data_IF_017122421382
#
_entry.id   IF_017122421382
#
_cell.length_a   1.000
_cell.length_b   1.000
_cell.length_c   1.000
_cell.angle_alpha   90.00
_cell.angle_beta   90.00
_cell.angle_gamma   90.00
#
_symmetry.space_group_name_H-M   'P 1'
#
loop_
_entity.id
_entity.type
_entity.pdbx_description
1 polymer ?
#
# COMPACT_ATOMS: atom_id res chain seq x y z
N UNK A 1 1.77 59.22 24.50
CA UNK A 1 0.94 57.82 24.12
C UNK A 1 0.96 58.09 22.48
N UNK A 2 2.01 57.83 21.54
CA UNK A 2 1.79 57.72 20.08
C UNK A 2 3.14 56.97 19.67
N UNK A 3 4.11 55.84 20.42
CA UNK A 3 4.56 55.27 19.76
C UNK A 3 4.83 53.47 19.57
N UNK A 4 3.85 53.11 20.38
CA UNK A 4 3.70 51.84 20.48
C UNK A 4 2.30 51.11 19.34
N UNK A 5 1.54 51.25 18.48
CA UNK A 5 0.56 51.50 18.05
C UNK A 5 1.00 50.86 16.18
N UNK A 6 2.48 51.50 15.80
CA UNK A 6 2.72 50.99 14.38
C UNK A 6 3.41 49.89 14.06
N UNK A 7 3.96 48.95 15.29
CA UNK A 7 4.82 47.43 15.53
C UNK A 7 4.15 46.59 15.08
N UNK A 8 2.47 46.99 15.86
CA UNK A 8 1.65 45.86 15.39
C UNK A 8 0.89 45.07 14.14
N UNK A 9 0.77 46.44 12.92
CA UNK A 9 0.63 46.29 11.97
C UNK A 9 1.30 45.78 10.70
N UNK A 10 2.98 45.89 11.31
CA UNK A 10 3.73 45.52 10.29
C UNK A 10 3.68 43.82 10.68
N UNK A 11 3.53 43.20 11.76
CA UNK A 11 3.09 41.97 11.72
C UNK A 11 2.25 41.41 11.17
N UNK A 12 1.04 42.17 10.62
CA UNK A 12 0.10 41.15 9.87
C UNK A 12 -0.02 41.31 8.12
N UNK A 13 1.05 42.36 7.82
CA UNK A 13 1.08 42.52 6.29
C UNK A 13 2.14 41.75 6.18
N UNK A 14 2.96 41.10 6.76
CA UNK A 14 3.70 40.25 6.74
C UNK A 14 3.63 38.22 6.41
N UNK A 15 2.12 38.37 7.02
CA UNK A 15 1.75 37.22 6.95
C UNK A 15 0.73 37.14 5.55
N UNK A 16 0.59 37.68 5.53
CA UNK A 16 -0.52 37.57 3.79
C UNK A 16 0.14 37.36 2.58
N UNK A 17 1.57 37.97 2.88
CA UNK A 17 2.56 38.13 1.74
C UNK A 17 3.08 36.93 1.71
N UNK A 18 3.18 35.69 2.34
CA UNK A 18 4.02 34.75 2.65
C UNK A 18 2.61 33.61 1.65
N UNK A 19 1.26 34.07 2.36
CA UNK A 19 0.46 32.94 1.99
C UNK A 19 0.29 32.79 0.10
N UNK A 20 0.91 34.28 -0.39
CA UNK A 20 0.49 34.58 -1.57
C UNK A 20 1.66 33.75 -2.52
N UNK A 21 2.64 34.07 -2.06
CA UNK A 21 3.81 33.31 -1.95
C UNK A 21 4.05 31.63 -2.65
N UNK A 22 3.48 30.94 -1.99
CA UNK A 22 3.18 29.22 -1.93
C UNK A 22 2.01 29.32 -2.93
N UNK A 23 1.39 30.09 -3.69
CA UNK A 23 0.92 29.39 -4.46
C UNK A 23 1.37 29.42 -5.94
N UNK A 24 2.40 30.05 -6.45
CA UNK A 24 3.06 30.40 -7.63
C UNK A 24 3.73 29.03 -8.10
N UNK A 25 4.12 27.73 -7.11
CA UNK A 25 4.80 27.08 -7.77
C UNK A 25 3.98 26.17 -8.91
N UNK A 26 3.80 26.09 -9.75
CA UNK A 26 3.23 25.43 -10.75
C UNK A 26 4.98 24.73 -11.79
N UNK A 27 4.70 23.44 -11.44
CA UNK A 27 5.80 22.52 -11.79
C UNK A 27 5.54 22.16 -13.89
N UNK A 28 6.26 23.56 -14.34
CA UNK A 28 6.19 23.00 -15.47
C UNK A 28 7.42 22.54 -16.21
N UNK A 29 6.99 20.73 -15.98
CA UNK A 29 7.65 19.37 -16.90
C UNK A 29 8.07 20.11 -18.12
N UNK A 30 9.12 20.69 -18.29
CA UNK A 30 9.74 20.45 -19.76
C UNK A 30 10.12 19.54 -19.95
N UNK A 31 9.30 18.28 -20.56
CA UNK A 31 10.24 17.22 -20.86
C UNK A 31 10.40 17.36 -22.53
N UNK A 32 12.09 17.36 -22.95
CA UNK A 32 12.20 17.16 -23.75
C UNK A 32 12.73 15.61 -24.48
N UNK A 33 11.77 15.10 -25.31
CA UNK A 33 11.21 13.75 -25.78
C UNK A 33 12.61 13.73 -26.35
N UNK A 34 14.29 12.76 -26.09
CA UNK A 34 14.78 12.35 -26.60
C UNK A 34 14.52 11.43 -27.11
N UNK A 35 14.01 11.05 -27.85
CA UNK A 35 14.42 9.34 -29.00
C UNK A 35 15.41 8.86 -28.95
N UNK A 36 15.91 8.08 -28.18
CA UNK A 36 17.39 7.38 -27.79
C UNK A 36 17.33 5.93 -29.09
N UNK A 37 17.80 6.62 -29.44
CA UNK A 37 18.04 5.05 -30.84
C UNK A 37 18.16 3.75 -30.47
N UNK A 38 17.98 2.62 -30.86
CA UNK A 38 17.84 1.20 -30.55
C UNK A 38 19.64 0.97 -30.41
N UNK A 39 20.53 1.27 -29.66
CA UNK A 39 22.27 0.16 -30.00
C UNK A 39 22.62 -0.28 -28.96
N UNK A 40 22.76 -1.34 -29.06
CA UNK A 40 23.49 -2.49 -28.46
C UNK A 40 23.00 -2.91 -27.20
N UNK A 41 23.01 -4.11 -26.70
CA UNK A 41 22.80 -5.32 -25.61
C UNK A 41 24.05 -5.02 -24.94
N UNK A 42 24.22 -4.67 -23.69
CA UNK A 42 25.28 -5.22 -22.74
C UNK A 42 24.45 -6.57 -21.62
N UNK A 43 25.42 -7.51 -20.75
CA UNK A 43 25.36 -9.02 -20.75
C UNK A 43 24.98 -8.55 -19.38
N UNK A 44 23.92 -9.14 -18.77
CA UNK A 44 23.65 -9.62 -17.28
C UNK A 44 22.95 -8.62 -16.87
N UNK A 45 21.50 -8.87 -16.94
CA UNK A 45 20.42 -8.85 -16.11
C UNK A 45 20.45 -9.47 -14.74
N UNK A 46 20.43 -7.71 -13.70
CA UNK A 46 20.63 -8.30 -12.00
C UNK A 46 18.76 -8.34 -12.29
N UNK A 47 18.46 -10.31 -12.77
CA UNK A 47 16.78 -9.93 -12.54
C UNK A 47 16.75 -10.27 -10.79
N UNK A 48 17.55 -9.75 -9.72
CA UNK A 48 17.32 -9.62 -8.16
C UNK A 48 16.44 -8.32 -7.47
N UNK A 49 16.64 -7.42 -8.03
CA UNK A 49 15.58 -6.18 -8.11
C UNK A 49 14.49 -5.72 -8.84
N UNK A 50 14.38 -6.09 -9.64
CA UNK A 50 12.94 -5.90 -10.87
C UNK A 50 11.92 -7.03 -10.21
N UNK A 51 12.08 -8.37 -9.82
CA UNK A 51 11.28 -9.09 -8.85
C UNK A 51 11.01 -9.00 -7.57
N UNK A 52 11.40 -7.70 -6.51
CA UNK A 52 11.33 -7.57 -5.76
C UNK A 52 9.94 -6.90 -5.10
N UNK A 53 9.46 -6.29 -6.08
CA UNK A 53 8.71 -5.31 -5.98
C UNK A 53 7.42 -5.67 -7.52
N UNK A 54 7.00 -6.25 -7.71
CA UNK A 54 5.67 -6.27 -9.03
C UNK A 54 4.08 -6.23 -7.61
N UNK A 55 4.44 -5.00 -7.01
CA UNK A 55 3.74 -3.89 -6.35
C UNK A 55 3.12 -5.28 -5.28
N UNK A 56 3.18 -5.02 -3.92
CA UNK A 56 2.38 -5.09 -3.31
C UNK A 56 0.99 -5.29 -2.94
N UNK A 57 0.51 -4.47 -4.01
CA UNK A 57 -0.75 -4.70 -5.13
C UNK A 57 -1.12 -4.07 -6.17
N UNK A 58 -1.68 -4.53 -6.87
CA UNK A 58 -1.92 -3.92 -8.84
C UNK A 58 -2.60 -2.45 -8.79
N UNK A 59 -3.11 -1.45 -7.43
CA UNK A 59 -3.66 -0.93 -7.08
C UNK A 59 -2.82 -0.16 -6.02
N UNK A 60 -3.12 1.03 -6.38
CA UNK A 60 -2.60 2.08 -4.65
C UNK A 60 -3.24 1.34 -3.58
N UNK A 61 -4.15 1.18 -3.77
CA UNK A 61 -5.01 0.63 -2.34
C UNK A 61 -4.45 -0.39 -2.14
N UNK A 62 -4.32 -1.72 -2.95
CA UNK A 62 -4.00 -2.59 -2.54
C UNK A 62 -2.48 -3.03 -2.37
N UNK A 63 -1.65 -1.83 -2.56
CA UNK A 63 -0.17 -1.68 -2.13
C UNK A 63 -0.42 -0.89 -0.63
N UNK A 64 -0.86 -0.09 -0.60
CA UNK A 64 -0.95 0.27 0.68
C UNK A 64 -2.10 -0.67 1.78
N UNK A 65 -2.88 -1.65 1.45
CA UNK A 65 -3.09 -2.57 2.72
C UNK A 65 -2.22 -3.76 2.23
N UNK A 66 -1.44 -3.70 1.44
CA UNK A 66 -0.52 -4.85 1.73
C UNK A 66 0.57 -4.74 2.75
N UNK A 67 1.14 -3.28 2.32
CA UNK A 67 2.12 -2.40 3.56
C UNK A 67 1.46 -3.00 4.64
N UNK A 68 0.09 -2.39 5.02
CA UNK A 68 -0.53 -2.25 6.65
C UNK A 68 -0.31 -3.39 7.28
N UNK A 69 -1.04 -4.75 6.55
CA UNK A 69 -1.23 -6.46 7.04
C UNK A 69 0.63 -6.21 7.87
N UNK A 70 1.72 -6.26 6.47
CA UNK A 70 2.98 -6.50 7.04
C UNK A 70 3.34 -5.85 8.92
N UNK A 71 3.12 -4.88 8.43
CA UNK A 71 3.59 -3.43 9.22
C UNK A 71 2.54 -4.17 10.74
N UNK A 72 1.34 -4.15 10.67
CA UNK A 72 0.67 -3.97 11.44
C UNK A 72 0.53 -5.71 12.27
N UNK A 73 0.87 -6.69 11.76
CA UNK A 73 0.79 -8.35 12.31
C UNK A 73 2.28 -8.20 12.82
N UNK A 74 3.73 -7.77 13.21
CA UNK A 74 3.97 -7.73 13.94
C UNK A 74 5.10 -8.57 13.92
N UNK A 75 5.47 -9.25 12.85
CA UNK A 75 5.74 -10.27 12.62
C UNK A 75 5.66 -12.07 11.85
N UNK A 76 3.83 -11.84 12.33
CA UNK A 76 3.10 -13.20 12.10
C UNK A 76 3.21 -13.12 10.62
N UNK A 77 3.11 -11.97 10.20
CA UNK A 77 3.50 -12.16 8.62
C UNK A 77 4.66 -12.00 8.19
N UNK A 78 4.79 -12.59 7.35
CA UNK A 78 6.41 -12.34 6.25
C UNK A 78 6.15 -11.67 5.23
N UNK A 79 5.36 -11.41 4.28
CA UNK A 79 4.44 -11.18 2.80
C UNK A 79 3.46 -10.97 3.19
N UNK A 80 2.76 -10.15 2.24
CA UNK A 80 1.11 -9.61 1.88
C UNK A 80 1.14 -9.11 0.45
N UNK A 81 0.12 -9.33 0.13
CA UNK A 81 0.09 -8.81 -1.76
C UNK A 81 -1.85 -8.65 -1.86
N UNK A 82 -1.78 -7.50 -2.43
CA UNK A 82 -3.10 -7.86 -2.96
C UNK A 82 -3.75 -7.76 -4.45
N UNK A 83 -4.06 -8.41 -4.95
CA UNK A 83 -4.43 -8.65 -6.40
C UNK A 83 -6.08 -7.98 -6.82
N UNK A 84 -6.17 -7.46 -7.88
CA UNK A 84 -7.86 -7.27 -8.30
C UNK A 84 -8.86 -6.39 -7.63
N UNK A 85 -7.79 -5.92 -6.48
CA UNK A 85 -8.54 -5.11 -5.01
C UNK A 85 -9.74 -6.49 -4.29
N UNK A 86 -9.44 -7.64 -4.61
CA UNK A 86 -10.37 -8.37 -4.26
C UNK A 86 -9.71 -9.67 -3.67
N UNK A 87 -8.34 -10.34 -3.88
CA UNK A 87 -7.62 -11.32 -3.16
C UNK A 87 -6.33 -10.73 -2.45
N UNK A 88 -6.05 -11.30 -0.96
CA UNK A 88 -4.85 -10.72 -0.35
C UNK A 88 -4.31 -12.26 -0.13
N UNK A 89 -3.09 -12.21 -0.85
CA UNK A 89 -2.50 -13.36 -0.51
C UNK A 89 -1.25 -12.83 0.80
N UNK A 90 -0.87 -13.84 1.28
CA UNK A 90 -0.40 -13.43 2.94
C UNK A 90 0.38 -14.96 3.14
N UNK A 91 2.06 -14.42 3.57
CA UNK A 91 2.86 -15.77 3.82
C UNK A 91 2.79 -15.69 5.15
N UNK A 92 2.68 -16.35 5.73
CA UNK A 92 3.23 -16.26 7.43
C UNK A 92 4.47 -16.85 7.66
N UNK A 93 4.92 -16.39 8.83
CA UNK A 93 6.59 -16.36 9.38
C UNK A 93 5.99 -17.60 10.17
N UNK A 94 7.58 -18.55 10.25
CA UNK A 94 7.55 -20.07 10.92
C UNK A 94 7.16 -20.38 12.03
N UNK A 95 6.92 -19.22 12.91
CA UNK A 95 6.69 -19.53 14.23
C UNK A 95 4.96 -19.30 14.55
N UNK A 96 4.09 -18.97 13.46
CA UNK A 96 2.58 -19.20 13.30
C UNK A 96 2.47 -20.57 13.34
N UNK A 97 1.68 -21.36 14.27
CA UNK A 97 1.19 -22.47 14.86
C UNK A 97 -0.37 -22.78 13.80
N UNK A 98 -0.13 -24.14 13.21
CA UNK A 98 -1.14 -24.38 12.49
C UNK A 98 -2.98 -24.23 13.12
N UNK A 99 -3.04 -24.33 14.34
CA UNK A 99 -4.14 -23.52 14.86
C UNK A 99 -4.18 -22.35 14.90
N UNK A 100 -4.09 -21.54 14.35
CA UNK A 100 -3.80 -19.94 14.26
C UNK A 100 -4.03 -19.53 12.98
N UNK A 101 -3.85 -20.52 12.36
CA UNK A 101 -3.91 -19.95 11.14
C UNK A 101 -5.35 -19.11 10.44
N UNK A 102 -6.45 -20.44 10.75
CA UNK A 102 -8.01 -20.11 10.40
C UNK A 102 -8.47 -18.43 11.06
N UNK A 103 -8.28 -18.02 12.76
CA UNK A 103 -8.61 -17.37 13.07
C UNK A 103 -7.38 -15.86 12.64
N UNK A 104 -6.11 -16.44 12.14
CA UNK A 104 -5.66 -15.04 11.97
C UNK A 104 -6.16 -14.33 10.36
N UNK A 105 -6.80 -15.60 9.67
CA UNK A 105 -7.49 -15.45 7.76
C UNK A 105 -8.51 -14.76 8.38
N UNK A 106 -9.51 -15.42 9.24
CA UNK A 106 -10.57 -14.56 9.56
C UNK A 106 -10.45 -12.89 9.81
N UNK A 107 -9.35 -12.85 10.62
CA UNK A 107 -8.98 -11.21 11.23
C UNK A 107 -8.68 -10.85 10.02
N UNK A 108 -7.58 -11.24 9.02
CA UNK A 108 -7.06 -10.72 8.02
C UNK A 108 -8.23 -10.31 6.75
N UNK A 109 -9.80 -11.23 6.56
CA UNK A 109 -10.40 -11.05 5.76
C UNK A 109 -11.33 -10.21 6.12
N UNK A 110 -11.87 -10.22 7.77
CA UNK A 110 -12.41 -8.59 8.13
C UNK A 110 -11.82 -7.03 7.80
N UNK A 111 -10.34 -6.95 8.38
CA UNK A 111 -9.49 -5.96 7.88
C UNK A 111 -9.46 -5.43 6.33
N UNK A 112 -9.85 -6.53 5.11
CA UNK A 112 -9.42 -6.48 4.34
C UNK A 112 -11.19 -6.05 3.56
N UNK A 113 -11.90 -6.65 4.01
CA UNK A 113 -13.35 -6.48 3.92
C UNK A 113 -13.55 -4.81 4.16
N UNK A 114 -13.55 -3.97 5.02
CA UNK A 114 -13.32 -2.92 5.87
C UNK A 114 -12.66 -1.97 4.05
N UNK A 115 -11.53 -2.16 3.98
CA UNK A 115 -11.21 -1.60 2.80
C UNK A 115 -11.42 -2.21 1.49
N UNK A 116 -12.12 -2.98 1.27
CA UNK A 116 -12.62 -3.20 -0.29
C UNK A 116 -14.01 -3.66 0.30
N UNK A 117 -15.25 -2.81 0.26
CA UNK A 117 -16.21 -3.23 0.54
C UNK A 117 -16.84 -3.73 -0.57
N UNK A 118 -18.23 -4.05 -0.31
CA UNK A 118 -19.46 -4.55 -1.50
C UNK A 118 -19.20 -5.59 -2.46
N UNK A 119 -18.05 -6.63 -2.33
CA UNK A 119 -17.94 -7.65 -3.21
C UNK A 119 -16.92 -8.56 -2.66
N UNK A 120 -17.07 -10.25 -3.22
CA UNK A 120 -16.50 -10.86 -2.49
C UNK A 120 -14.98 -11.08 -2.63
N UNK A 121 -14.08 -11.53 -1.21
CA UNK A 121 -12.96 -11.21 -1.29
C UNK A 121 -12.63 -12.91 -1.00
N UNK A 122 -11.28 -12.71 -1.00
CA UNK A 122 -10.41 -14.28 -0.39
C UNK A 122 -8.87 -13.61 -0.07
N UNK A 123 -8.54 -14.15 1.23
CA UNK A 123 -7.32 -14.17 1.81
C UNK A 123 -6.97 -16.00 1.88
N UNK A 124 -5.50 -15.49 0.86
CA UNK A 124 -4.88 -16.65 0.52
C UNK A 124 -3.99 -16.79 1.63
N UNK A 125 -3.94 -17.72 2.34
CA UNK A 125 -2.57 -18.17 3.84
C UNK A 125 -1.74 -19.05 3.17
N UNK A 126 -0.19 -18.36 3.08
CA UNK A 126 0.51 -19.51 2.52
C UNK A 126 1.23 -19.51 3.72
N UNK A 127 2.18 -21.27 3.69
CA UNK A 127 2.95 -20.85 4.60
C UNK A 127 4.44 -20.55 4.37
N UNK A 128 6.09 -20.39 4.86
CA UNK A 128 7.17 -19.64 4.74
C UNK A 128 7.51 -20.20 3.60
N UNK A 129 7.36 -21.35 2.78
CA UNK A 129 7.71 -22.32 1.86
C UNK A 129 7.03 -21.85 1.03
N UNK A 130 6.11 -20.78 0.72
CA UNK A 130 4.98 -20.66 -0.25
C UNK A 130 4.25 -21.45 -0.76
N UNK A 131 3.44 -22.58 -0.04
CA UNK A 131 2.64 -23.58 -0.57
C UNK A 131 1.33 -22.90 0.45
N UNK A 132 0.40 -22.78 -0.29
CA UNK A 132 -1.18 -22.32 0.29
C UNK A 132 -1.41 -23.39 1.40
N UNK A 133 -1.82 -22.88 1.94
CA UNK A 133 -2.25 -23.73 3.49
C UNK A 133 -3.99 -23.53 3.96
N UNK A 134 -4.48 -22.45 3.34
CA UNK A 134 -5.91 -22.29 3.91
C UNK A 134 -6.55 -20.82 2.59
N UNK A 135 -7.32 -21.30 2.43
CA UNK A 135 -8.22 -20.46 1.45
C UNK A 135 -9.25 -20.18 2.29
N UNK A 136 -9.77 -18.44 2.63
CA UNK A 136 -10.95 -17.99 3.24
C UNK A 136 -11.23 -17.31 2.70
N UNK A 137 -12.70 -17.38 2.17
CA UNK A 137 -13.53 -16.71 0.99
C UNK A 137 -14.77 -16.13 1.78
N UNK A 138 -14.95 -14.70 1.58
CA UNK A 138 -16.25 -13.70 2.27
C UNK A 138 -16.73 -13.55 0.81
N UNK A 139 -18.14 -14.42 1.05
CA UNK A 139 -19.29 -13.92 0.08
C UNK A 139 -20.11 -13.15 0.26
N UNK A 140 -20.34 -11.61 -0.32
CA UNK A 140 -21.51 -10.85 -0.24
C UNK A 140 -22.92 -11.44 -0.01
N UNK A 141 -23.12 -12.06 -0.71
CA UNK A 141 -24.55 -12.20 -1.13
C UNK A 141 -25.27 -13.00 0.85
N UNK A 142 -24.39 -13.98 0.95
CA UNK A 142 -24.69 -14.67 1.84
C UNK A 142 -24.09 -13.94 3.51
N UNK A 143 -22.75 -12.93 3.29
CA UNK A 143 -22.50 -12.42 4.06
C UNK A 143 -21.80 -13.67 5.09
N UNK A 144 -21.31 -14.61 4.63
CA UNK A 144 -21.10 -15.64 4.76
C UNK A 144 -19.16 -15.71 4.57
N UNK A 145 -18.16 -16.79 5.67
CA UNK A 145 -17.36 -17.15 4.94
C UNK A 145 -16.82 -18.44 5.16
N UNK A 146 -16.34 -18.88 3.87
CA UNK A 146 -16.18 -20.18 3.78
C UNK A 146 -14.61 -20.68 3.94
N UNK A 147 -14.37 -21.53 4.54
CA UNK A 147 -12.57 -22.20 4.31
C UNK A 147 -12.33 -23.01 3.54
N UNK A 148 -11.28 -23.80 2.29
CA UNK A 148 -10.90 -24.30 1.87
C UNK A 148 -9.25 -24.79 1.91
#
# INVERSE_FOLDING_TARGET
>A
MLKLKIIQQFRRVLTALVLVLVLTTTAACSGTVQAKQPTQLPPGISHSADYDLLSRGNSVQGKDFGNWVVATAKGIVQDAYVRDNNKLGVVIAPQVRPTEVRPLAKSLLQGFHQNFPNQDLKVLMYAPDKKLILTAQYDMQSRQIEYK
#
